data_IF_309888579536
#
_entry.id   IF_309888579536
#
_cell.length_a   1.000
_cell.length_b   1.000
_cell.length_c   1.000
_cell.angle_alpha   90.00
_cell.angle_beta   90.00
_cell.angle_gamma   90.00
#
_symmetry.space_group_name_H-M   'P 1'
#
loop_
_entity.id
_entity.type
_entity.pdbx_description
1 polymer ?
#
# COMPACT_ATOMS: atom_id res chain seq x y z
N UNK A 1 -29.34 18.96 -7.78
CA UNK A 1 -28.12 17.88 -9.56
C UNK A 1 -27.12 17.67 -8.50
N UNK A 2 -26.83 16.34 -8.65
CA UNK A 2 -25.87 16.35 -8.41
C UNK A 2 -24.75 15.77 -9.13
N UNK A 3 -23.77 16.73 -9.39
CA UNK A 3 -22.86 16.10 -10.68
C UNK A 3 -22.10 15.39 -10.12
N UNK A 4 -22.45 14.12 -10.77
CA UNK A 4 -21.00 12.89 -10.58
C UNK A 4 -19.96 13.62 -11.48
N UNK A 5 -18.83 13.97 -10.75
CA UNK A 5 -17.57 14.35 -11.16
C UNK A 5 -17.16 13.09 -12.57
N UNK A 6 -17.20 13.78 -13.46
CA UNK A 6 -16.62 12.23 -14.58
C UNK A 6 -14.80 12.32 -13.90
N UNK A 7 -14.69 11.26 -12.93
CA UNK A 7 -13.39 11.07 -12.48
C UNK A 7 -12.35 9.92 -13.79
N UNK A 8 -11.29 10.62 -14.03
CA UNK A 8 -10.73 10.14 -15.06
C UNK A 8 -10.13 8.95 -14.41
N UNK A 9 -9.56 7.68 -15.59
CA UNK A 9 -9.46 6.51 -14.77
C UNK A 9 -7.99 6.83 -14.62
N UNK A 10 -7.01 8.03 -14.66
CA UNK A 10 -5.63 8.38 -14.08
C UNK A 10 -6.45 8.99 -12.82
N UNK A 11 -7.04 9.27 -12.69
CA UNK A 11 -7.48 10.20 -11.07
C UNK A 11 -7.54 8.66 -10.26
N UNK A 12 -8.77 8.13 -10.76
CA UNK A 12 -8.39 6.81 -10.02
C UNK A 12 -7.18 6.32 -10.05
N UNK A 13 -6.83 5.40 -10.64
CA UNK A 13 -5.36 5.14 -10.54
C UNK A 13 -4.52 5.65 -9.32
N UNK A 14 -4.40 7.38 -9.30
CA UNK A 14 -3.74 7.68 -8.70
C UNK A 14 -4.41 7.79 -6.99
N UNK A 15 -5.82 7.81 -6.91
CA UNK A 15 -6.52 7.67 -5.69
C UNK A 15 -6.00 6.27 -5.25
N UNK A 16 -6.29 5.10 -5.92
CA UNK A 16 -5.74 3.61 -5.71
C UNK A 16 -4.50 3.78 -5.35
N UNK A 17 -3.79 4.17 -5.63
CA UNK A 17 -1.92 4.47 -5.30
C UNK A 17 -1.74 5.00 -4.09
N UNK A 18 -2.58 5.33 -3.73
CA UNK A 18 -2.61 6.71 -2.38
C UNK A 18 -3.78 6.07 -1.33
N UNK A 19 -4.55 4.63 -1.76
CA UNK A 19 -5.06 3.67 -0.43
C UNK A 19 -4.22 3.39 0.30
N UNK A 20 -4.91 3.35 1.70
CA UNK A 20 -4.02 2.50 2.76
C UNK A 20 -4.16 0.60 2.61
N UNK A 21 -2.80 -0.09 2.58
CA UNK A 21 -3.24 -0.60 2.43
C UNK A 21 -1.78 -1.76 3.51
N UNK A 22 -2.27 -2.72 4.51
CA UNK A 22 -1.38 -3.22 5.20
C UNK A 22 -0.19 -4.17 4.88
N UNK A 23 1.12 -3.80 5.47
CA UNK A 23 2.06 -4.51 5.25
C UNK A 23 2.62 -5.22 6.24
N UNK A 24 3.41 -6.24 6.16
CA UNK A 24 4.56 -6.91 7.40
C UNK A 24 6.07 -6.50 7.28
N UNK A 25 6.52 -5.91 7.62
CA UNK A 25 8.12 -5.70 7.55
C UNK A 25 9.03 -7.25 7.96
N UNK A 26 9.74 -6.84 6.79
CA UNK A 26 10.64 -8.22 6.21
C UNK A 26 12.13 -8.34 7.50
N UNK A 27 12.54 -6.42 7.48
CA UNK A 27 13.71 -6.77 8.29
C UNK A 27 13.19 -5.06 8.81
N UNK A 28 14.33 -4.98 10.09
CA UNK A 28 13.83 -3.45 10.43
C UNK A 28 14.78 -2.85 8.98
N UNK A 29 13.79 -1.04 9.51
CA UNK A 29 14.01 -0.24 8.42
C UNK A 29 14.37 1.03 9.10
N UNK A 30 15.08 2.28 9.42
CA UNK A 30 15.31 3.76 9.59
C UNK A 30 13.78 4.39 9.27
N UNK A 31 13.61 5.52 9.78
CA UNK A 31 12.47 6.22 9.00
C UNK A 31 12.92 6.74 8.02
N UNK A 32 12.08 6.73 6.86
CA UNK A 32 13.05 7.45 5.86
C UNK A 32 11.84 8.54 5.66
N UNK A 33 12.44 10.03 5.49
CA UNK A 33 11.42 11.21 5.19
C UNK A 33 12.13 11.34 3.69
N UNK A 34 10.26 12.14 3.30
CA UNK A 34 10.16 12.33 1.99
C UNK A 34 9.56 13.97 1.91
N UNK A 35 9.36 14.50 0.60
CA UNK A 35 8.94 15.60 0.85
C UNK A 35 7.34 15.34 1.37
N UNK A 36 6.90 15.35 2.50
CA UNK A 36 5.61 15.91 2.51
C UNK A 36 4.73 14.67 2.88
N UNK A 37 6.02 13.33 3.29
CA UNK A 37 5.76 11.92 3.95
C UNK A 37 6.58 10.98 4.64
N UNK A 38 6.77 10.90 5.85
CA UNK A 38 7.18 9.68 6.76
C UNK A 38 6.80 8.43 6.41
N UNK A 39 8.03 7.80 6.51
CA UNK A 39 7.90 6.37 6.33
C UNK A 39 8.48 5.64 7.52
N UNK A 40 8.49 3.86 8.26
CA UNK A 40 8.88 3.88 8.92
C UNK A 40 8.74 4.66 10.27
N UNK A 41 10.02 4.19 11.18
CA UNK A 41 10.66 3.03 11.20
C UNK A 41 9.85 1.64 11.24
N UNK A 42 10.27 0.95 10.57
CA UNK A 42 9.65 -0.72 10.70
C UNK A 42 10.91 -1.55 11.46
N UNK A 43 10.02 -1.99 11.90
CA UNK A 43 11.34 -3.16 13.12
C UNK A 43 10.21 -4.66 12.33
N UNK A 44 11.22 -5.68 12.33
CA UNK A 44 11.16 -7.25 11.54
C UNK A 44 9.86 -7.42 12.20
N UNK A 45 8.90 -8.29 11.60
CA UNK A 45 8.15 -8.94 11.75
C UNK A 45 6.57 -8.31 12.33
N UNK A 46 6.61 -6.97 12.75
CA UNK A 46 5.68 -5.98 12.85
C UNK A 46 4.62 -5.67 11.60
N UNK A 47 3.34 -5.25 11.88
CA UNK A 47 2.49 -5.09 10.95
C UNK A 47 2.61 -3.40 10.76
N UNK A 48 2.26 -2.69 9.87
CA UNK A 48 2.34 -1.28 9.44
C UNK A 48 1.21 -1.18 8.44
N UNK A 49 0.49 -0.33 8.61
CA UNK A 49 -0.50 0.52 7.41
C UNK A 49 0.25 1.37 6.44
N UNK A 50 0.18 1.48 5.46
CA UNK A 50 1.17 2.50 4.51
C UNK A 50 0.20 2.52 3.50
N UNK A 51 0.54 3.94 2.47
CA UNK A 51 0.07 4.19 0.94
C UNK A 51 0.36 3.03 0.54
N UNK A 52 -0.31 2.68 -1.15
CA UNK A 52 -0.44 1.19 -1.89
C UNK A 52 1.37 1.67 -2.54
N UNK A 53 0.98 2.46 -3.04
CA UNK A 53 2.70 3.27 -3.99
C UNK A 53 3.79 3.06 -2.77
N UNK A 54 4.06 3.53 -1.41
CA UNK A 54 4.67 3.15 -0.62
C UNK A 54 4.99 1.39 0.00
N UNK A 55 4.40 0.73 -0.18
CA UNK A 55 4.12 -0.57 -0.44
C UNK A 55 4.60 -1.58 -1.61
N UNK A 56 4.68 -0.93 -2.58
CA UNK A 56 5.28 -1.39 -3.70
C UNK A 56 6.93 -1.03 -3.83
N UNK A 57 7.06 -0.11 -3.27
CA UNK A 57 8.68 0.47 -3.01
C UNK A 57 9.43 -0.49 -1.85
N UNK A 58 8.48 -0.68 -1.26
CA UNK A 58 8.93 -1.56 0.25
C UNK A 58 9.41 -2.95 0.04
N UNK A 59 8.25 -3.25 -1.00
CA UNK A 59 8.60 -4.85 -1.66
C UNK A 59 9.67 -5.04 -2.69
N UNK A 60 9.56 -4.10 -3.70
CA UNK A 60 10.93 -4.03 -4.74
C UNK A 60 12.05 -3.69 -3.50
N UNK A 61 12.54 -3.54 -2.46
CA UNK A 61 13.16 -2.87 -1.58
C UNK A 61 13.28 -4.31 -0.79
N UNK A 62 12.84 -4.95 -0.73
CA UNK A 62 12.82 -5.90 -0.02
C UNK A 62 12.51 -5.91 1.71
N UNK A 63 11.62 -4.97 1.86
CA UNK A 63 12.05 -4.05 3.34
C UNK A 63 10.59 -4.90 3.77
N UNK A 64 9.68 -5.03 3.03
CA UNK A 64 8.35 -5.55 3.09
C UNK A 64 7.98 -6.50 2.70
N UNK A 65 6.31 -7.02 2.70
CA UNK A 65 5.35 -7.53 1.96
C UNK A 65 4.01 -7.54 2.53
N UNK A 66 3.23 -6.98 1.12
CA UNK A 66 1.92 -6.94 1.68
C UNK A 66 1.08 -8.08 2.31
N UNK A 67 0.52 -7.79 3.13
CA UNK A 67 0.22 -8.75 3.89
C UNK A 67 -0.86 -9.73 3.26
N UNK A 68 -0.87 -11.24 3.17
CA UNK A 68 -1.87 -12.09 2.41
C UNK A 68 -3.43 -12.15 2.35
N UNK A 69 -4.00 -11.35 3.60
CA UNK A 69 -5.01 -11.12 3.60
C UNK A 69 -5.46 -10.21 2.33
N UNK A 70 -4.74 -9.16 2.55
CA UNK A 70 -5.14 -7.95 1.51
C UNK A 70 -5.05 -8.10 -0.30
N UNK A 71 -3.89 -9.33 -0.12
CA UNK A 71 -4.01 -10.00 -1.69
C UNK A 71 -5.10 -10.54 -2.13
N UNK A 72 -5.59 -10.52 -3.45
CA UNK A 72 -6.66 -11.27 -4.00
C UNK A 72 -5.65 -12.33 -4.47
N UNK A 73 -5.99 -13.65 -4.16
CA UNK A 73 -6.27 -14.90 -4.83
C UNK A 73 -6.84 -15.57 -5.52
N UNK A 74 -6.58 -16.88 -6.06
CA UNK A 74 -7.34 -16.94 -6.97
C UNK A 74 -8.63 -17.61 -6.03
N UNK A 75 -8.90 -18.33 -4.87
CA UNK A 75 -9.60 -18.56 -3.95
C UNK A 75 -10.73 -17.73 -3.54
N UNK A 76 -10.06 -16.48 -3.14
CA UNK A 76 -10.90 -15.02 -2.91
C UNK A 76 -11.64 -14.64 -3.97
N UNK A 77 -10.50 -14.50 -5.33
CA UNK A 77 -11.58 -14.16 -6.49
C UNK A 77 -12.94 -15.49 -7.24
N UNK A 78 -12.83 -16.87 -7.09
CA UNK A 78 -13.51 -17.93 -7.23
C UNK A 78 -15.16 -17.27 -6.50
N UNK A 79 -14.76 -17.04 -5.73
CA UNK A 79 -16.17 -15.85 -4.51
C UNK A 79 -16.85 -15.26 -4.90
N UNK A 80 -16.60 -14.37 -5.66
CA UNK A 80 -16.94 -12.99 -6.31
C UNK A 80 -18.03 -13.67 -7.45
#
# INVERSE_FOLDING_TARGET
MSIGTCVSIKDLDFMFANSPVKIVANRNCPEIQLVGVKVGPFEEGKEYEVKHWIAKELERAGVARVREEERLDAVKLHKI
#
